data_IF_289863402394
#
_entry.id   IF_289863402394
#
_cell.length_a   1.000
_cell.length_b   1.000
_cell.length_c   1.000
_cell.angle_alpha   90.00
_cell.angle_beta   90.00
_cell.angle_gamma   90.00
#
_symmetry.space_group_name_H-M   'P 1'
#
loop_
_entity.id
_entity.type
_entity.pdbx_description
1 polymer ?
#
# COMPACT_ATOMS: atom_id res chain seq x y z
N UNK A 1 -21.23 6.65 9.94
CA UNK A 1 -19.57 6.04 9.57
C UNK A 1 -19.81 4.67 10.94
N UNK A 2 -20.05 4.58 11.74
CA UNK A 2 -19.84 3.63 12.61
C UNK A 2 -20.52 2.01 12.40
N UNK A 3 -21.50 2.23 11.91
CA UNK A 3 -22.65 1.21 11.11
C UNK A 3 -21.83 0.44 10.35
N UNK A 4 -21.52 1.17 9.08
CA UNK A 4 -20.51 1.17 7.79
C UNK A 4 -19.64 0.17 8.20
N UNK A 5 -18.66 0.95 8.88
CA UNK A 5 -17.80 0.19 9.32
C UNK A 5 -17.43 -1.23 9.89
N UNK A 6 -18.69 -1.31 10.72
CA UNK A 6 -18.91 -2.55 11.54
C UNK A 6 -19.29 -3.45 10.38
N UNK A 7 -20.50 -3.37 9.23
CA UNK A 7 -21.12 -4.09 8.41
C UNK A 7 -20.28 -4.18 7.40
N UNK A 8 -19.13 -4.03 6.95
CA UNK A 8 -18.10 -4.58 6.40
C UNK A 8 -16.84 -5.19 7.14
N UNK A 9 -16.64 -5.13 8.63
CA UNK A 9 -15.97 -5.88 9.42
C UNK A 9 -14.81 -4.95 10.09
N UNK A 10 -14.53 -4.00 9.56
CA UNK A 10 -13.52 -3.23 10.08
C UNK A 10 -13.50 -2.23 11.33
N UNK A 11 -15.01 -1.88 11.78
CA UNK A 11 -15.15 -1.22 12.23
C UNK A 11 -15.55 -2.79 13.85
N UNK A 12 -15.07 -4.03 13.98
CA UNK A 12 -14.89 -4.55 14.43
C UNK A 12 -13.60 -5.17 15.19
N UNK A 13 -12.59 -4.20 14.61
CA UNK A 13 -11.40 -4.72 15.05
C UNK A 13 -10.56 -3.31 15.89
N UNK A 14 -9.71 -3.17 17.00
CA UNK A 14 -9.33 -2.81 17.02
C UNK A 14 -8.09 -1.66 16.87
N UNK A 15 -7.80 -0.14 17.45
CA UNK A 15 -6.28 0.34 16.12
C UNK A 15 -5.83 -0.44 15.87
N UNK A 16 -4.90 -0.61 17.36
CA UNK A 16 -3.57 -1.64 16.46
C UNK A 16 -3.85 -2.76 15.79
N UNK A 17 -5.23 -3.58 15.81
CA UNK A 17 -5.61 -4.82 14.82
C UNK A 17 -5.93 -4.32 13.67
N UNK A 18 -5.81 -2.92 13.24
CA UNK A 18 -6.27 -2.20 11.66
C UNK A 18 -4.85 -2.05 11.52
N UNK A 19 -3.97 -1.58 12.00
CA UNK A 19 -2.70 -1.06 11.86
C UNK A 19 -2.00 -2.57 11.84
N UNK A 20 -2.24 -3.68 12.12
CA UNK A 20 -1.15 -5.00 12.01
C UNK A 20 -2.00 -5.24 10.76
N UNK A 21 -2.99 -5.11 10.11
CA UNK A 21 -3.62 -5.95 8.82
C UNK A 21 -3.18 -5.17 7.92
N UNK A 22 -2.93 -4.03 8.02
CA UNK A 22 -2.28 -2.79 7.29
C UNK A 22 -0.90 -3.20 6.62
N UNK A 23 -0.24 -3.56 7.90
CA UNK A 23 1.39 -3.93 7.81
C UNK A 23 1.45 -5.15 6.83
N UNK A 24 0.61 -5.97 7.39
CA UNK A 24 0.45 -7.21 6.44
C UNK A 24 0.34 -7.55 4.94
N UNK A 25 -0.55 -6.32 4.84
CA UNK A 25 -1.08 -6.46 3.49
C UNK A 25 -0.23 -5.67 2.44
N UNK A 26 0.55 -4.77 3.06
CA UNK A 26 1.89 -3.83 2.71
C UNK A 26 3.03 -5.20 2.21
N UNK A 27 3.88 -6.01 3.67
CA UNK A 27 4.64 -6.63 3.81
C UNK A 27 4.32 -7.60 2.38
N UNK A 28 3.37 -8.44 2.53
CA UNK A 28 2.44 -9.02 0.97
C UNK A 28 2.84 -8.54 0.08
N UNK A 29 2.55 -7.27 -0.21
CA UNK A 29 2.92 -6.20 -1.35
C UNK A 29 4.17 -5.98 -1.62
N UNK A 30 4.87 -5.71 -0.81
CA UNK A 30 6.69 -5.46 -0.74
C UNK A 30 6.93 -6.60 -1.11
N UNK A 31 6.60 -8.29 -0.62
CA UNK A 31 7.62 -9.21 -0.75
C UNK A 31 6.91 -10.05 -2.28
N UNK A 32 5.54 -9.35 -2.21
CA UNK A 32 5.15 -9.84 -3.41
C UNK A 32 5.91 -9.58 -5.19
N UNK A 33 6.17 -8.06 -4.65
CA UNK A 33 6.74 -7.18 -6.00
C UNK A 33 8.19 -7.80 -5.44
N UNK A 34 8.88 -7.84 -4.73
CA UNK A 34 10.44 -8.30 -4.69
C UNK A 34 10.91 -7.53 -5.70
N UNK A 35 11.76 -7.70 -6.15
CA UNK A 35 12.77 -6.87 -7.50
C UNK A 35 12.26 -6.51 -8.37
N UNK A 36 10.86 -7.15 -9.08
CA UNK A 36 10.25 -6.89 -10.09
C UNK A 36 9.38 -5.28 -10.33
N UNK A 37 10.06 -4.60 -11.49
CA UNK A 37 9.25 -3.15 -11.89
C UNK A 37 8.05 -3.21 -11.51
N UNK A 38 7.02 -4.29 -11.80
CA UNK A 38 5.93 -4.22 -11.50
C UNK A 38 5.15 -5.58 -10.77
N UNK A 39 4.15 -5.52 -10.11
CA UNK A 39 3.48 -6.17 -9.20
C UNK A 39 3.51 -7.80 -10.50
N UNK A 40 2.31 -7.46 -11.39
CA UNK A 40 2.80 -8.93 -12.57
C UNK A 40 3.85 -9.16 -13.28
N UNK A 41 5.38 -8.52 -13.31
CA UNK A 41 6.36 -8.55 -14.62
C UNK A 41 7.15 -7.59 -14.75
N UNK A 42 7.14 -7.17 -16.07
CA UNK A 42 8.32 -6.42 -17.00
C UNK A 42 7.23 -5.40 -17.06
N UNK A 43 5.84 -5.19 -17.48
CA UNK A 43 4.89 -4.23 -17.83
C UNK A 43 3.93 -3.75 -16.75
N UNK A 44 3.87 -3.11 -16.72
CA UNK A 44 2.52 -2.18 -15.65
C UNK A 44 0.99 -2.76 -15.98
N UNK A 45 0.52 -3.56 -15.32
CA UNK A 45 -0.79 -4.19 -15.61
C UNK A 45 -2.25 -3.08 -14.91
N UNK A 46 -3.48 -3.63 -14.74
CA UNK A 46 -4.36 -2.80 -14.39
C UNK A 46 -4.41 -2.85 -12.56
N UNK A 47 -3.49 -4.12 -12.30
CA UNK A 47 -2.82 -4.53 -10.83
C UNK A 47 -2.14 -3.02 -10.16
N UNK A 48 -1.27 -2.50 -10.93
CA UNK A 48 -0.19 -2.04 -10.78
C UNK A 48 -1.34 -0.38 -10.61
N UNK A 49 -2.41 0.23 -11.48
CA UNK A 49 -2.89 0.77 -11.37
C UNK A 49 -3.27 1.15 -10.41
N UNK A 50 -3.89 0.40 -9.61
CA UNK A 50 -4.67 0.19 -8.21
C UNK A 50 -3.86 0.24 -6.91
N UNK A 51 -2.52 -0.34 -6.61
CA UNK A 51 -1.54 -0.37 -6.18
C UNK A 51 -0.76 0.67 -5.96
N UNK A 52 -0.34 1.27 -7.28
CA UNK A 52 0.40 2.91 -7.19
C UNK A 52 -0.79 3.53 -5.98
N UNK A 53 -2.42 3.39 -6.28
CA UNK A 53 -2.72 4.68 -6.62
C UNK A 53 -2.97 4.77 -4.26
N UNK A 54 -2.91 3.56 -4.01
CA UNK A 54 -3.35 3.15 -2.75
C UNK A 54 -2.05 3.48 -1.84
N UNK A 55 -0.69 2.85 -2.92
CA UNK A 55 0.55 2.91 -2.34
C UNK A 55 0.98 4.88 -2.05
N UNK A 56 0.75 5.17 -3.15
CA UNK A 56 1.25 6.91 -3.25
C UNK A 56 0.93 7.61 -2.25
N UNK A 57 -0.41 7.25 -2.09
CA UNK A 57 -1.64 8.37 -1.25
C UNK A 57 -1.13 7.81 0.22
N UNK A 58 -0.30 6.48 0.12
CA UNK A 58 0.23 6.07 2.50
C UNK A 58 1.59 7.09 1.90
N UNK A 59 2.05 6.85 1.13
CA UNK A 59 3.92 7.26 1.09
C UNK A 59 3.77 8.64 0.85
N UNK A 60 3.14 9.52 0.43
CA UNK A 60 3.29 10.90 -0.15
C UNK A 60 2.53 11.57 0.66
N UNK A 61 1.46 11.81 0.91
CA UNK A 61 0.53 11.99 2.09
C UNK A 61 1.37 12.70 3.05
N UNK A 62 1.23 13.94 3.17
CA UNK A 62 2.00 14.39 4.64
C UNK A 62 1.30 14.18 6.19
N UNK A 63 1.02 12.53 6.21
CA UNK A 63 0.60 12.05 7.45
C UNK A 63 1.27 11.32 8.25
N UNK A 64 1.87 11.84 8.91
CA UNK A 64 2.77 10.83 9.81
C UNK A 64 2.01 9.20 10.45
N UNK A 65 1.96 8.13 9.94
CA UNK A 65 1.18 7.01 10.59
C UNK A 65 2.26 5.86 10.55
N UNK A 66 1.72 4.76 11.29
CA UNK A 66 2.49 3.75 11.82
C UNK A 66 2.65 2.54 10.39
N UNK A 67 1.83 2.86 9.65
CA UNK A 67 1.37 2.48 8.45
C UNK A 67 2.64 2.82 7.58
N UNK A 68 2.19 4.02 7.36
CA UNK A 68 3.38 5.01 6.47
C UNK A 68 4.73 4.93 6.64
N UNK A 69 4.83 4.57 8.01
CA UNK A 69 6.74 4.20 8.83
C UNK A 69 7.03 2.89 8.12
N UNK A 70 5.85 1.97 8.34
CA UNK A 70 6.48 0.34 7.74
C UNK A 70 6.43 0.45 6.44
N UNK A 71 5.63 1.16 5.53
CA UNK A 71 5.69 1.12 4.25
C UNK A 71 7.63 1.99 3.92
N UNK A 72 7.24 3.29 4.26
CA UNK A 72 8.86 3.32 4.04
C UNK A 72 10.16 2.78 4.39
N UNK A 73 9.82 1.66 5.42
CA UNK A 73 10.79 0.41 5.86
C UNK A 73 11.13 -0.30 4.28
N UNK A 74 10.51 -0.23 3.46
CA UNK A 74 10.28 -1.10 2.09
C UNK A 74 10.82 -0.18 1.01
N UNK A 75 12.00 -0.11 0.80
CA UNK A 75 12.64 0.30 0.11
C UNK A 75 12.09 0.19 -1.90
N UNK A 76 11.77 -1.07 -1.81
CA UNK A 76 11.28 -0.96 -3.17
C UNK A 76 9.68 -1.04 -3.97
N UNK A 77 9.19 -0.37 -2.39
CA UNK A 77 7.98 0.30 -2.62
C UNK A 77 8.01 2.02 -3.31
N UNK A 78 8.63 2.32 -2.28
CA UNK A 78 8.70 3.79 -2.91
C UNK A 78 9.93 3.64 -4.43
N UNK A 79 10.26 3.37 -4.62
CA UNK A 79 11.20 2.69 -6.03
C UNK A 79 9.70 2.57 -7.09
N UNK A 80 9.26 1.88 -6.56
CA UNK A 80 7.62 1.42 -7.32
C UNK A 80 6.68 2.40 -7.39
N UNK A 81 6.53 3.12 -6.91
CA UNK A 81 5.63 4.29 -6.90
C UNK A 81 6.36 5.51 -7.71
N UNK A 82 7.64 5.44 -7.65
CA UNK A 82 8.62 6.76 -8.70
C UNK A 82 8.73 5.93 -9.98
N UNK A 83 8.49 4.64 -10.48
CA UNK A 83 8.52 4.16 -11.35
C UNK A 83 7.00 4.63 -12.33
N UNK A 84 6.11 4.47 -11.56
CA UNK A 84 4.79 3.85 -12.04
C UNK A 84 4.32 6.11 -11.85
N UNK A 85 4.73 6.55 -11.09
CA UNK A 85 4.34 8.32 -11.45
C UNK A 85 5.77 8.53 -12.67
N UNK A 86 6.72 8.46 -12.87
CA UNK A 86 7.58 8.87 -14.07
C UNK A 86 7.01 8.23 -15.46
N UNK A 87 6.32 7.35 -15.36
CA UNK A 87 5.74 6.62 -16.81
C UNK A 87 4.88 7.08 -16.94
N UNK A 88 3.36 7.53 -16.14
CA UNK A 88 2.00 7.94 -16.45
C UNK A 88 1.64 9.51 -15.75
N UNK A 89 2.48 10.22 -15.11
CA UNK A 89 2.33 11.09 -14.03
C UNK A 89 3.45 12.44 -14.28
#
# INVERSE_FOLDING_TARGET
MKRELHGHGMGRHTSDEIYAIGKADIGALADLLGDRPFVMGAEPTSVDAVAYAFLANLIWVPLDTPLKRYALSRPNLEAYCQRMKSRYY
#
